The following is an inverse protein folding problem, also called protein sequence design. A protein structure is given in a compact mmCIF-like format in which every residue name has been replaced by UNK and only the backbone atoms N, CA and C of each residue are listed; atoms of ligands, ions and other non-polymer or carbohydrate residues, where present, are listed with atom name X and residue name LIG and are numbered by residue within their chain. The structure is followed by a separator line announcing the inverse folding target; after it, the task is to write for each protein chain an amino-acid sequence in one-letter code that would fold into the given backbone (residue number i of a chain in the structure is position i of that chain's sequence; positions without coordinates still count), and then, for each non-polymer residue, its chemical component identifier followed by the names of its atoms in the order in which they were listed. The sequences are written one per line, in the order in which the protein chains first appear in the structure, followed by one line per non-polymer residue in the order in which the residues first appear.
data_IF_601761665228
#
_entry.id   IF_601761665228
#
_cell.length_a   1.000
_cell.length_b   1.000
_cell.length_c   1.000
_cell.angle_alpha   90.00
_cell.angle_beta   90.00
_cell.angle_gamma   90.00
#
_symmetry.space_group_name_H-M   'P 1'
#
loop_
_entity.id
_entity.type
_entity.pdbx_description
1 polymer ?
#
# COMPACT_ATOMS: atom_id res chain seq x y z
N UNK A 1 -40.17 66.18 -11.82
CA UNK A 1 -39.01 66.34 -11.87
C UNK A 1 -38.65 64.51 -11.24
N UNK A 2 -39.64 63.95 -11.37
CA UNK A 2 -39.11 62.91 -10.92
C UNK A 2 -39.30 61.56 -12.14
N UNK A 3 -40.37 61.94 -12.96
CA UNK A 3 -40.38 61.00 -13.82
C UNK A 3 -40.04 60.80 -14.82
N UNK A 4 -38.85 61.89 -15.39
CA UNK A 4 -37.80 61.38 -16.54
C UNK A 4 -36.16 61.10 -16.15
N UNK A 5 -36.24 61.13 -15.18
CA UNK A 5 -35.60 60.47 -14.18
C UNK A 5 -35.27 58.87 -14.32
N UNK A 6 -36.71 58.43 -13.49
CA UNK A 6 -37.34 57.28 -14.23
C UNK A 6 -37.34 56.32 -15.01
N UNK A 7 -37.51 57.41 -16.06
CA UNK A 7 -37.92 56.69 -18.21
C UNK A 7 -36.69 56.69 -17.91
N UNK A 8 -35.47 57.23 -18.10
CA UNK A 8 -34.13 57.19 -18.15
C UNK A 8 -33.63 56.10 -17.94
N UNK A 9 -33.57 56.26 -16.19
CA UNK A 9 -32.80 54.72 -15.75
C UNK A 9 -33.40 53.82 -15.95
N UNK A 10 -34.73 53.75 -16.18
CA UNK A 10 -35.51 51.64 -16.90
C UNK A 10 -34.86 52.10 -18.37
N UNK A 11 -34.63 52.67 -19.12
CA UNK A 11 -34.03 52.46 -20.44
C UNK A 11 -32.44 52.46 -20.61
N UNK A 12 -32.23 53.21 -19.92
CA UNK A 12 -30.39 52.75 -19.65
C UNK A 12 -30.43 51.37 -19.15
N UNK A 13 -31.22 50.85 -18.34
CA UNK A 13 -31.16 49.44 -17.32
C UNK A 13 -31.06 48.37 -18.53
N UNK A 14 -32.28 48.65 -19.82
CA UNK A 14 -32.98 47.58 -20.51
C UNK A 14 -31.78 47.53 -21.21
N UNK A 15 -30.81 48.61 -22.14
CA UNK A 15 -29.75 47.83 -22.88
C UNK A 15 -28.42 48.20 -22.15
N UNK A 16 -28.40 48.03 -20.82
CA UNK A 16 -27.03 47.68 -20.22
C UNK A 16 -26.63 45.90 -19.85
N UNK A 17 -28.15 45.50 -19.33
CA UNK A 17 -28.34 43.96 -19.00
C UNK A 17 -27.96 42.94 -19.87
N UNK A 18 -28.53 43.39 -21.48
CA UNK A 18 -27.62 42.08 -22.38
C UNK A 18 -25.95 42.14 -22.70
N UNK A 19 -25.58 43.68 -22.53
CA UNK A 19 -24.28 43.99 -22.56
C UNK A 19 -23.51 42.92 -21.39
N UNK A 20 -23.63 43.13 -19.73
CA UNK A 20 -23.68 42.45 -18.74
C UNK A 20 -23.65 41.11 -18.96
N UNK A 21 -24.67 40.46 -19.00
CA UNK A 21 -25.14 38.98 -19.74
C UNK A 21 -24.27 38.28 -20.38
N UNK A 22 -23.87 39.25 -21.74
CA UNK A 22 -22.69 38.68 -22.57
C UNK A 22 -21.25 38.83 -22.58
N UNK A 23 -21.52 39.68 -21.34
CA UNK A 23 -19.82 39.51 -20.89
C UNK A 23 -19.55 38.29 -20.26
N UNK A 24 -20.75 38.55 -18.99
CA UNK A 24 -20.40 36.70 -18.16
C UNK A 24 -20.86 35.94 -18.72
N UNK A 25 -21.45 35.03 -19.89
CA UNK A 25 -21.43 34.40 -20.37
C UNK A 25 -20.03 34.02 -21.10
N UNK A 26 -19.58 35.26 -21.74
CA UNK A 26 -18.51 35.00 -22.69
C UNK A 26 -17.02 34.31 -21.24
N UNK A 27 -16.93 35.20 -19.94
CA UNK A 27 -16.00 34.93 -18.97
C UNK A 27 -16.18 33.40 -18.67
N UNK A 28 -17.63 32.54 -18.66
CA UNK A 28 -18.01 31.23 -18.20
C UNK A 28 -17.43 30.09 -19.35
N UNK A 29 -17.16 30.72 -20.39
CA UNK A 29 -16.71 29.79 -21.85
C UNK A 29 -15.52 29.42 -21.47
N UNK A 30 -14.60 30.98 -21.71
CA UNK A 30 -13.42 31.20 -22.13
C UNK A 30 -12.80 29.68 -21.36
N UNK A 31 -11.24 29.16 -21.36
CA UNK A 31 -10.83 28.25 -20.85
C UNK A 31 -9.80 28.44 -19.91
N UNK A 32 -9.67 28.21 -18.87
CA UNK A 32 -8.99 28.62 -17.67
C UNK A 32 -7.52 27.80 -17.26
N UNK A 33 -7.09 26.63 -17.87
CA UNK A 33 -6.76 26.06 -17.87
C UNK A 33 -5.14 25.33 -19.04
N UNK A 34 -3.88 25.53 -19.40
CA UNK A 34 -3.36 25.56 -20.32
C UNK A 34 -3.80 24.12 -20.97
N UNK A 35 -3.49 23.29 -22.33
CA UNK A 35 -3.93 22.61 -22.51
C UNK A 35 -3.14 22.23 -23.09
N UNK A 36 -2.57 20.77 -23.04
CA UNK A 36 -0.99 19.95 -23.86
C UNK A 36 -2.08 19.86 -25.07
N UNK A 37 -0.93 20.72 -25.69
CA UNK A 37 -1.02 20.66 -27.52
C UNK A 37 -1.06 19.53 -28.79
N UNK A 38 -0.39 18.86 -28.21
CA UNK A 38 -0.10 17.56 -29.19
C UNK A 38 -0.79 16.35 -28.56
N UNK A 39 -1.10 15.72 -29.81
CA UNK A 39 -1.86 14.42 -29.80
C UNK A 39 -0.91 13.40 -30.34
N UNK A 40 -1.08 12.04 -29.89
CA UNK A 40 0.02 11.20 -29.89
C UNK A 40 -1.04 9.85 -29.24
N UNK A 41 0.29 8.86 -29.97
CA UNK A 41 -0.72 7.51 -30.07
C UNK A 41 1.06 6.36 -29.87
N UNK A 42 0.94 5.45 -28.78
CA UNK A 42 2.08 4.48 -28.88
C UNK A 42 1.87 3.71 -29.86
N UNK A 43 3.16 3.45 -30.66
CA UNK A 43 2.97 2.73 -31.86
C UNK A 43 3.04 3.41 -33.30
N UNK A 44 2.75 5.19 -32.97
CA UNK A 44 2.29 5.88 -34.51
C UNK A 44 3.88 6.65 -34.17
N UNK A 45 4.15 7.24 -35.16
CA UNK A 45 5.03 8.65 -36.28
C UNK A 45 4.51 9.41 -35.41
N UNK A 46 5.61 10.13 -34.76
CA UNK A 46 5.57 11.49 -33.67
C UNK A 46 5.63 12.52 -35.16
N UNK A 47 4.22 13.35 -35.54
CA UNK A 47 4.47 14.45 -36.80
C UNK A 47 4.27 15.70 -36.10
N UNK A 48 4.73 16.14 -34.78
CA UNK A 48 4.50 17.55 -34.44
C UNK A 48 6.32 17.80 -34.23
N UNK A 49 6.44 18.81 -33.79
CA UNK A 49 8.19 19.00 -33.92
C UNK A 49 8.75 18.74 -32.58
N UNK A 50 10.25 18.42 -32.11
CA UNK A 50 11.04 17.99 -31.31
C UNK A 50 10.44 18.27 -30.01
N UNK A 51 10.04 17.77 -29.23
CA UNK A 51 9.35 18.07 -27.78
C UNK A 51 10.61 17.80 -27.10
N UNK A 52 10.80 19.15 -26.58
CA UNK A 52 12.45 18.95 -25.18
C UNK A 52 11.31 19.76 -24.15
N UNK A 53 11.88 18.87 -22.83
CA UNK A 53 11.35 19.73 -21.45
C UNK A 53 11.29 21.09 -21.19
N UNK A 54 10.41 21.23 -20.98
CA UNK A 54 10.83 22.83 -20.46
C UNK A 54 10.78 22.97 -19.02
N UNK A 55 10.37 21.85 -18.02
CA UNK A 55 10.73 21.72 -16.93
C UNK A 55 10.96 20.81 -15.96
N UNK A 56 11.16 20.24 -15.02
CA UNK A 56 11.66 18.67 -14.47
C UNK A 56 10.33 18.14 -14.42
N UNK A 57 10.41 16.98 -14.21
CA UNK A 57 8.76 16.18 -13.94
C UNK A 57 9.34 14.67 -14.01
N UNK A 58 8.88 13.91 -12.45
CA UNK A 58 8.83 12.61 -12.20
C UNK A 58 8.07 11.75 -13.96
N UNK A 59 8.31 10.81 -13.99
CA UNK A 59 7.84 9.37 -14.94
C UNK A 59 6.68 8.72 -14.00
N UNK A 60 5.33 8.84 -13.87
CA UNK A 60 4.42 8.10 -14.09
C UNK A 60 4.81 6.33 -14.43
N UNK A 61 4.28 5.45 -13.30
CA UNK A 61 3.88 4.21 -13.75
C UNK A 61 2.41 4.38 -14.66
N UNK A 62 2.70 2.63 -15.08
CA UNK A 62 1.20 3.20 -15.92
C UNK A 62 0.34 1.73 -14.74
N UNK A 63 -1.00 2.06 -14.80
CA UNK A 63 -1.49 1.04 -14.39
C UNK A 63 -1.12 -0.19 -14.26
N UNK A 64 -0.78 -0.55 -15.52
CA UNK A 64 -0.25 -2.26 -15.99
C UNK A 64 0.93 -2.59 -14.90
N UNK A 65 1.85 -1.40 -14.99
CA UNK A 65 3.04 -1.77 -14.44
C UNK A 65 2.60 -1.37 -12.41
N UNK A 66 2.07 -1.10 -12.10
CA UNK A 66 1.59 -0.74 -10.55
C UNK A 66 0.74 -1.84 -10.17
N UNK A 67 -0.14 -2.68 -11.10
CA UNK A 67 -0.71 -3.61 -10.90
C UNK A 67 0.22 -5.10 -11.46
N UNK A 68 1.39 -4.86 -11.92
CA UNK A 68 1.80 -6.27 -12.24
C UNK A 68 2.82 -5.89 -10.76
N UNK A 69 3.68 -5.10 -10.05
CA UNK A 69 4.42 -4.75 -8.82
C UNK A 69 3.74 -4.75 -8.37
N UNK A 70 2.09 -4.57 -8.05
CA UNK A 70 1.71 -5.28 -6.85
C UNK A 70 1.16 -6.38 -6.73
N UNK A 71 1.26 -7.18 -7.82
CA UNK A 71 0.70 -8.80 -8.01
C UNK A 71 2.69 -9.31 -7.30
N UNK A 72 3.20 -8.89 -7.89
CA UNK A 72 4.69 -9.39 -8.08
C UNK A 72 4.98 -9.22 -6.10
N UNK A 73 4.80 -7.86 -5.50
CA UNK A 73 5.21 -7.62 -4.51
C UNK A 73 3.73 -7.98 -3.01
N UNK A 74 2.46 -8.66 -3.82
CA UNK A 74 1.77 -9.54 -3.00
C UNK A 74 2.37 -10.84 -2.81
N UNK A 75 2.84 -11.79 -4.41
CA UNK A 75 3.57 -12.73 -4.42
C UNK A 75 5.14 -12.92 -3.40
N UNK A 76 5.47 -11.78 -3.22
CA UNK A 76 6.76 -11.65 -2.42
C UNK A 76 6.44 -11.81 -0.82
N UNK A 77 6.33 -12.90 -0.83
CA UNK A 77 6.84 -12.95 1.12
C UNK A 77 6.06 -12.40 1.69
N UNK A 78 4.72 -12.69 2.06
CA UNK A 78 3.67 -12.15 3.21
C UNK A 78 4.83 -12.62 4.38
N UNK A 79 5.39 -12.12 5.62
CA UNK A 79 5.41 -12.15 7.25
C UNK A 79 4.74 -12.31 7.56
N UNK A 80 4.12 -13.20 8.35
CA UNK A 80 3.43 -14.03 8.98
C UNK A 80 3.32 -12.96 10.35
N UNK A 81 2.01 -12.56 11.20
CA UNK A 81 2.12 -11.96 12.65
C UNK A 81 1.24 -12.63 13.17
N UNK A 82 1.87 -13.10 14.41
CA UNK A 82 1.63 -14.02 15.56
C UNK A 82 1.56 -13.52 16.70
N UNK A 83 0.31 -13.86 17.48
CA UNK A 83 0.28 -13.17 19.12
C UNK A 83 0.71 -14.47 20.19
N UNK A 84 1.44 -13.79 20.82
CA UNK A 84 2.16 -14.59 21.51
C UNK A 84 0.36 -14.65 22.78
N UNK A 85 0.06 -15.94 23.34
CA UNK A 85 -1.23 -16.20 24.11
C UNK A 85 -0.75 -16.83 25.54
N UNK A 86 -0.35 -16.12 26.11
CA UNK A 86 0.59 -16.38 28.19
C UNK A 86 -0.87 -17.16 28.22
N UNK A 87 -2.30 -17.20 28.05
CA UNK A 87 -3.28 -18.16 28.76
C UNK A 87 -3.07 -18.98 28.23
N UNK A 88 -3.11 -19.74 27.12
CA UNK A 88 -2.62 -21.29 26.49
C UNK A 88 -1.33 -21.94 27.77
N UNK A 89 -0.18 -21.07 27.37
CA UNK A 89 0.81 -21.41 27.87
C UNK A 89 0.27 -21.96 30.14
N UNK A 90 -0.44 -20.93 30.36
CA UNK A 90 -0.28 -20.95 31.72
C UNK A 90 -1.54 -21.98 31.71
N UNK A 91 -2.65 -22.01 31.05
CA UNK A 91 -3.95 -23.23 31.06
C UNK A 91 -3.32 -24.52 31.09
N UNK A 92 -2.32 -24.65 30.17
CA UNK A 92 -1.78 -25.99 30.02
C UNK A 92 -0.71 -26.94 30.89
N UNK A 93 0.09 -25.55 31.09
CA UNK A 93 1.06 -25.54 32.18
C UNK A 93 0.46 -26.01 33.33
N UNK A 94 -0.52 -25.65 34.04
CA UNK A 94 -1.26 -25.75 35.24
C UNK A 94 -1.73 -27.08 35.40
N UNK A 95 -2.51 -27.66 34.13
CA UNK A 95 -2.61 -28.97 33.71
C UNK A 95 -1.87 -29.83 33.98
N UNK A 96 -0.55 -29.64 33.26
CA UNK A 96 0.55 -30.58 33.37
C UNK A 96 1.39 -30.70 34.88
N UNK A 97 1.17 -29.58 35.72
CA UNK A 97 1.28 -29.92 37.35
C UNK A 97 0.18 -30.26 37.83
N UNK A 98 -0.97 -30.47 37.02
CA UNK A 98 -2.13 -31.55 38.07
C UNK A 98 -2.37 -32.66 37.83
N UNK A 99 -1.73 -33.35 36.72
CA UNK A 99 -1.20 -34.38 35.95
C UNK A 99 -1.06 -35.92 36.92
N UNK A 100 -2.05 -36.71 37.19
CA UNK A 100 -1.73 -37.71 38.20
C UNK A 100 -0.83 -38.94 37.56
N UNK A 101 0.43 -38.91 37.47
CA UNK A 101 1.73 -39.36 37.38
C UNK A 101 1.53 -40.79 37.92
N UNK A 102 1.12 -40.73 39.59
CA UNK A 102 1.02 -42.30 39.99
C UNK A 102 2.24 -42.30 40.38
N UNK A 103 2.80 -43.84 40.41
CA UNK A 103 4.26 -44.06 40.76
C UNK A 103 5.35 -43.44 39.80
N UNK A 104 4.88 -42.38 38.88
CA UNK A 104 6.23 -41.60 38.31
C UNK A 104 5.82 -40.09 38.50
N UNK A 105 5.46 -40.01 40.07
CA UNK A 105 5.74 -38.51 40.32
C UNK A 105 7.00 -37.76 39.83
N UNK A 106 7.96 -38.24 40.06
CA UNK A 106 9.34 -37.77 39.75
C UNK A 106 9.13 -37.02 38.53
N UNK A 107 8.46 -37.82 37.65
CA UNK A 107 8.62 -37.42 35.93
C UNK A 107 7.94 -35.77 35.50
N UNK A 108 7.08 -35.70 36.63
CA UNK A 108 6.13 -34.26 36.92
C UNK A 108 6.83 -33.24 36.05
N UNK A 109 7.70 -32.81 37.57
CA UNK A 109 8.98 -31.67 37.70
C UNK A 109 9.63 -31.57 36.30
N UNK A 110 10.13 -32.27 35.98
CA UNK A 110 10.87 -32.43 34.64
C UNK A 110 9.90 -31.86 33.13
N UNK A 111 8.82 -32.81 33.38
CA UNK A 111 7.67 -32.73 32.45
C UNK A 111 7.32 -31.04 32.20
N UNK A 112 7.10 -30.31 33.21
CA UNK A 112 6.43 -29.09 33.71
C UNK A 112 7.31 -28.28 33.35
N UNK A 113 8.88 -28.32 33.73
CA UNK A 113 10.65 -27.43 33.35
C UNK A 113 10.34 -27.29 32.00
N UNK A 114 10.76 -28.93 31.13
CA UNK A 114 10.53 -29.15 29.90
C UNK A 114 9.63 -28.08 28.77
N UNK A 115 8.70 -28.15 29.62
CA UNK A 115 7.03 -27.75 28.44
C UNK A 115 6.93 -25.96 28.94
N UNK A 116 7.27 -25.58 29.72
CA UNK A 116 7.72 -23.92 30.27
C UNK A 116 8.40 -23.79 29.07
N UNK A 117 9.88 -24.44 29.26
CA UNK A 117 10.98 -24.24 27.82
C UNK A 117 10.42 -23.76 26.70
N UNK A 118 9.93 -24.98 26.24
CA UNK A 118 8.96 -25.38 24.59
C UNK A 118 8.12 -24.21 24.18
N UNK A 119 7.17 -23.34 25.58
CA UNK A 119 5.95 -22.74 25.12
C UNK A 119 6.97 -21.34 24.83
N UNK A 120 8.16 -20.91 26.06
CA UNK A 120 8.60 -19.46 25.71
C UNK A 120 9.18 -19.73 24.81
N UNK A 121 10.01 -20.42 23.62
CA UNK A 121 10.40 -20.22 22.43
C UNK A 121 9.26 -20.07 22.01
N UNK A 122 7.94 -21.08 21.42
CA UNK A 122 6.97 -20.94 21.05
C UNK A 122 6.21 -21.97 20.30
N UNK A 123 5.17 -22.14 19.99
CA UNK A 123 4.54 -23.44 19.28
C UNK A 123 3.70 -22.79 18.48
N UNK A 124 3.67 -22.91 17.21
CA UNK A 124 3.04 -23.09 15.67
C UNK A 124 2.60 -23.99 15.64
N UNK A 125 1.21 -24.20 14.82
CA UNK A 125 0.31 -24.67 14.05
C UNK A 125 1.35 -25.16 13.10
N UNK A 126 1.30 -26.67 12.49
CA UNK A 126 2.18 -27.27 11.86
C UNK A 126 1.84 -26.71 10.18
N UNK A 127 0.21 -26.15 9.77
CA UNK A 127 0.13 -26.45 8.98
C UNK A 127 0.05 -24.66 8.59
N UNK A 128 0.42 -23.63 9.64
CA UNK A 128 0.35 -22.14 10.53
C UNK A 128 1.61 -21.70 9.48
N UNK A 129 2.55 -22.52 9.84
CA UNK A 129 3.65 -21.78 8.53
C UNK A 129 3.13 -21.74 7.43
N UNK A 130 3.06 -20.73 6.67
CA UNK A 130 3.10 -20.65 5.70
C UNK A 130 3.80 -20.37 4.96
N UNK A 131 5.00 -20.80 5.19
CA UNK A 131 6.55 -20.79 4.43
C UNK A 131 6.25 -21.03 3.02
N UNK A 132 6.41 -20.22 2.15
CA UNK A 132 6.32 -19.69 0.35
C UNK A 132 6.83 -21.06 0.21
N UNK A 133 6.05 -21.52 -0.43
CA UNK A 133 6.29 -23.02 -0.93
C UNK A 133 8.10 -22.89 -2.29
N UNK A 134 8.15 -21.74 -2.40
CA UNK A 134 9.65 -21.37 -3.50
C UNK A 134 10.60 -21.44 -2.66
N UNK A 135 10.59 -21.31 -1.25
CA UNK A 135 11.32 -20.92 0.01
C UNK A 135 12.48 -22.29 -0.01
N UNK A 136 13.74 -22.25 -0.81
CA UNK A 136 14.49 -23.93 -0.44
C UNK A 136 15.26 -23.81 0.80
N UNK A 137 15.15 -22.95 1.43
CA UNK A 137 15.98 -22.48 3.10
C UNK A 137 14.94 -21.99 4.32
N UNK A 138 14.49 -22.63 5.06
CA UNK A 138 13.97 -22.39 5.94
C UNK A 138 14.43 -21.11 7.23
N UNK A 139 15.87 -21.10 6.92
CA UNK A 139 17.10 -20.54 7.36
C UNK A 139 16.52 -18.57 7.32
N UNK A 140 16.04 -18.55 6.21
CA UNK A 140 15.75 -16.80 5.95
C UNK A 140 14.20 -16.86 6.10
N UNK A 141 13.74 -17.43 6.17
CA UNK A 141 12.23 -17.14 6.62
C UNK A 141 12.19 -16.36 8.22
N UNK A 142 11.42 -15.64 7.97
CA UNK A 142 10.82 -14.80 9.18
C UNK A 142 9.51 -14.60 9.44
N UNK A 143 8.80 -14.36 11.19
CA UNK A 143 7.59 -14.36 11.13
C UNK A 143 7.67 -13.56 12.38
N UNK A 144 6.76 -12.50 12.71
CA UNK A 144 6.87 -11.31 13.89
C UNK A 144 5.85 -12.22 15.05
N UNK A 145 6.30 -12.11 15.79
CA UNK A 145 5.62 -12.26 17.09
C UNK A 145 5.25 -11.05 18.10
N UNK A 146 4.16 -10.88 18.24
CA UNK A 146 3.49 -9.66 19.44
C UNK A 146 3.29 -10.55 20.63
N UNK A 147 4.04 -9.91 21.37
CA UNK A 147 4.38 -9.90 22.87
C UNK A 147 3.97 -8.55 24.19
N UNK A 148 3.13 -8.55 24.91
CA UNK A 148 2.86 -7.04 25.44
C UNK A 148 2.43 -5.92 24.35
N UNK A 149 2.40 -5.52 23.63
CA UNK A 149 1.90 -5.08 22.29
C UNK A 149 2.99 -4.43 21.83
N UNK A 150 4.08 -4.99 22.11
CA UNK A 150 5.39 -5.30 20.77
C UNK A 150 5.66 -6.19 19.86
N UNK A 151 5.53 -5.76 18.83
CA UNK A 151 6.07 -7.21 17.62
C UNK A 151 7.70 -6.94 16.78
N UNK A 152 7.92 -8.42 17.18
CA UNK A 152 9.41 -8.30 17.19
C UNK A 152 9.36 -9.64 15.68
N UNK A 153 10.80 -9.79 15.50
CA UNK A 153 10.94 -10.24 14.23
C UNK A 153 11.90 -11.68 14.49
N UNK A 154 11.20 -12.66 14.08
CA UNK A 154 11.79 -14.09 14.97
C UNK A 154 12.30 -14.72 13.49
N UNK A 155 13.60 -15.43 13.81
CA UNK A 155 13.71 -16.81 12.14
C UNK A 155 12.33 -17.92 12.83
N UNK A 156 11.96 -18.24 11.63
CA UNK A 156 11.17 -19.61 11.68
C UNK A 156 11.62 -20.99 12.25
N UNK A 157 12.90 -21.03 12.50
CA UNK A 157 13.91 -21.94 12.71
C UNK A 157 14.20 -22.04 14.64
N UNK A 158 13.70 -20.50 14.88
CA UNK A 158 13.93 -20.20 16.83
C UNK A 158 12.50 -20.66 16.96
N UNK A 159 11.29 -21.39 16.33
CA UNK A 159 9.97 -21.55 17.09
C UNK A 159 9.90 -22.77 16.83
N UNK A 160 8.97 -23.68 17.65
CA UNK A 160 8.67 -25.14 17.37
C UNK A 160 7.58 -25.15 16.59
N UNK A 161 7.46 -26.28 15.71
CA UNK A 161 5.87 -26.93 14.81
C UNK A 161 5.53 -27.80 16.20
N UNK A 162 4.18 -27.67 16.09
CA UNK A 162 3.57 -28.37 17.23
C UNK A 162 4.03 -30.15 16.63
N UNK A 163 4.38 -30.51 16.10
CA UNK A 163 4.95 -31.99 15.39
C UNK A 163 6.21 -31.71 16.61
N UNK A 164 7.21 -30.95 16.13
CA UNK A 164 8.29 -30.93 16.25
C UNK A 164 8.58 -30.91 18.05
N UNK A 165 7.90 -29.83 18.44
CA UNK A 165 7.37 -29.16 20.36
C UNK A 165 7.26 -30.95 20.64
N UNK A 166 6.25 -31.71 20.20
CA UNK A 166 5.81 -32.93 20.87
C UNK A 166 7.15 -33.73 20.58
N UNK A 167 7.54 -33.86 19.68
CA UNK A 167 8.84 -34.93 20.35
C UNK A 167 10.45 -33.97 20.43
N UNK A 168 10.44 -33.02 20.49
CA UNK A 168 11.15 -32.46 21.63
C UNK A 168 10.91 -33.10 23.22
N UNK A 169 9.92 -32.63 23.40
CA UNK A 169 9.37 -33.01 25.01
C UNK A 169 9.74 -34.38 25.27
N UNK A 170 9.08 -34.98 24.52
CA UNK A 170 9.35 -36.46 25.03
C UNK A 170 10.85 -36.86 25.12
N UNK A 171 11.29 -36.50 23.92
CA UNK A 171 13.20 -36.87 24.20
C UNK A 171 13.86 -36.49 25.08
N UNK A 172 13.86 -35.20 25.31
CA UNK A 172 14.32 -34.14 26.97
C UNK A 172 13.78 -34.51 28.15
N UNK A 173 12.72 -35.38 28.36
CA UNK A 173 11.76 -36.36 29.46
C UNK A 173 12.47 -37.06 29.52
N UNK A 174 12.36 -37.88 28.50
CA UNK A 174 13.07 -39.62 28.87
C UNK A 174 14.46 -39.70 28.49
N UNK A 175 15.13 -38.39 28.25
CA UNK A 175 16.20 -38.76 28.56
C UNK A 175 16.84 -38.63 30.20
N UNK A 176 16.13 -37.84 30.57
CA UNK A 176 16.25 -37.68 32.04
C UNK A 176 15.51 -39.19 33.19
N UNK A 177 15.05 -39.87 32.40
CA UNK A 177 14.27 -40.92 32.82
C UNK A 177 14.26 -42.37 31.69
N UNK A 178 15.39 -42.84 31.82
CA UNK A 178 15.94 -44.03 30.60
C UNK A 178 14.76 -45.30 30.52
N UNK A 179 14.65 -45.04 31.85
CA UNK A 179 14.11 -47.03 33.02
C UNK A 179 12.76 -46.82 32.71
N UNK A 180 12.33 -45.58 32.00
CA UNK A 180 10.50 -45.50 31.53
C UNK A 180 10.20 -45.55 29.82
N UNK A 181 8.96 -46.70 29.78
CA UNK A 181 8.78 -45.95 28.68
C UNK A 181 7.66 -44.83 28.55
N UNK A 182 8.40 -43.97 28.09
CA UNK A 182 7.89 -42.56 28.43
C UNK A 182 6.64 -42.40 27.19
N UNK A 183 6.83 -42.93 25.97
CA UNK A 183 5.59 -42.68 24.87
C UNK A 183 4.04 -43.46 25.80
N UNK A 184 4.46 -44.30 26.30
CA UNK A 184 2.89 -44.91 27.07
C UNK A 184 2.59 -44.22 28.33
N UNK A 185 3.72 -43.61 29.04
CA UNK A 185 2.64 -42.55 30.05
C UNK A 185 2.38 -41.44 30.00
N UNK A 186 2.83 -40.96 28.53
CA UNK A 186 2.28 -39.50 28.05
C UNK A 186 1.32 -39.33 27.36
N UNK A 187 1.11 -40.87 26.48
CA UNK A 187 -0.45 -41.28 26.29
C UNK A 187 -1.26 -41.44 27.19
N UNK A 188 -0.99 -42.43 28.11
CA UNK A 188 -2.31 -42.32 29.07
C UNK A 188 -2.34 -41.45 29.57
N UNK A 189 -1.75 -40.38 30.12
CA UNK A 189 -1.65 -39.27 31.27
C UNK A 189 -1.94 -38.07 30.06
N UNK A 190 -2.13 -37.87 28.81
CA UNK A 190 -2.96 -36.94 27.94
C UNK A 190 -1.52 -35.83 27.76
N UNK A 191 -0.23 -36.45 27.88
CA UNK A 191 0.75 -35.33 28.03
C UNK A 191 0.62 -34.57 26.34
N UNK A 192 0.38 -35.42 25.31
CA UNK A 192 0.49 -34.81 23.99
C UNK A 192 -1.09 -33.81 23.97
N UNK A 193 -1.47 -34.17 24.66
CA UNK A 193 -2.93 -33.28 24.28
C UNK A 193 -2.29 -31.63 24.93
N UNK A 194 -1.98 -31.63 26.25
CA UNK A 194 -1.14 -30.35 26.59
C UNK A 194 -0.01 -29.83 25.40
N UNK A 195 0.25 -29.94 24.24
CA UNK A 195 1.16 -29.68 23.32
C UNK A 195 0.19 -28.77 22.14
N UNK A 196 0.12 -27.38 22.43
CA UNK A 196 -0.58 -27.34 21.48
C UNK A 196 -0.07 -25.62 21.43
N UNK A 197 -0.49 -25.37 19.94
CA UNK A 197 -0.07 -23.93 19.91
C UNK A 197 -0.14 -23.17 20.65
N UNK A 198 0.69 -21.71 20.73
CA UNK A 198 0.61 -20.64 21.90
C UNK A 198 1.04 -19.48 21.24
N UNK A 199 1.45 -19.60 19.52
CA UNK A 199 1.74 -18.49 18.78
C UNK A 199 0.37 -18.34 17.50
N UNK A 200 -0.49 -17.50 18.28
CA UNK A 200 -1.94 -17.65 17.33
C UNK A 200 -1.96 -16.72 16.37
N UNK A 201 -1.96 -17.09 15.40
CA UNK A 201 -1.87 -16.54 13.87
C UNK A 201 -2.92 -15.21 13.68
N UNK A 202 -2.01 -13.94 13.57
CA UNK A 202 -3.02 -12.57 13.41
C UNK A 202 -3.34 -12.45 12.07
N UNK A 203 -4.30 -12.75 11.53
CA UNK A 203 -4.71 -12.34 9.97
C UNK A 203 -4.65 -10.77 9.84
N UNK A 204 -5.85 -10.28 10.66
CA UNK A 204 -5.68 -9.15 10.35
C UNK A 204 -4.55 -7.94 10.65
N UNK A 205 -3.52 -8.46 11.28
CA UNK A 205 -2.30 -7.78 11.59
C UNK A 205 -1.91 -8.23 10.27
N UNK A 206 -1.38 -9.24 9.85
CA UNK A 206 -0.55 -9.45 8.62
C UNK A 206 -1.41 -8.90 7.74
N UNK A 207 -2.98 -9.06 6.91
CA UNK A 207 -3.47 -8.24 5.88
C UNK A 207 -3.37 -6.68 5.89
N UNK A 208 -3.54 -6.23 6.88
CA UNK A 208 -3.22 -4.81 7.20
C UNK A 208 -1.79 -5.13 6.85
N UNK A 209 -0.54 -4.62 7.22
CA UNK A 209 0.55 -4.57 7.52
C UNK A 209 0.56 -5.03 5.68
N UNK A 210 0.06 -6.05 4.98
CA UNK A 210 0.40 -6.65 3.64
C UNK A 210 -0.01 -5.37 2.86
N UNK A 211 -1.29 -4.74 3.07
CA UNK A 211 -1.97 -3.93 2.39
C UNK A 211 -1.28 -2.35 2.29
N UNK A 212 -0.83 -1.99 3.59
CA UNK A 212 0.31 -0.75 3.86
C UNK A 212 1.20 -0.71 2.91
N UNK A 213 2.05 -2.37 2.93
CA UNK A 213 3.27 -2.15 2.04
C UNK A 213 2.86 -2.35 0.77
N UNK A 214 2.01 -2.82 0.29
CA UNK A 214 1.47 -2.94 -1.46
C UNK A 214 1.42 -1.12 -1.40
N UNK A 215 0.63 -0.60 -0.65
CA UNK A 215 0.48 1.15 -0.78
C UNK A 215 2.23 2.05 -0.88
N UNK A 216 3.05 1.30 -0.74
CA UNK A 216 4.34 2.13 -0.61
C UNK A 216 4.74 1.90 -1.76
N UNK A 217 4.08 1.64 -2.80
CA UNK A 217 4.88 1.08 -4.24
C UNK A 217 4.88 2.84 -4.91
N UNK A 218 5.75 3.05 -5.22
CA UNK A 218 6.33 4.65 -5.82
C UNK A 218 5.74 4.13 -6.95
N UNK A 219 4.39 5.53 -7.58
CA UNK A 219 4.02 5.60 -8.38
C UNK A 219 4.68 6.26 -9.45
N UNK A 220 5.68 6.69 -9.36
CA UNK A 220 6.55 6.86 -10.18
C UNK A 220 7.91 6.00 -10.49
N UNK A 221 8.96 6.16 -11.37
CA UNK A 221 10.08 5.11 -11.40
C UNK A 221 11.05 6.13 -12.22
N UNK A 222 11.38 7.35 -12.11
CA UNK A 222 12.23 8.08 -13.06
C UNK A 222 12.13 9.63 -12.80
N UNK A 223 12.71 10.39 -13.46
CA UNK A 223 12.61 11.74 -13.74
C UNK A 223 13.33 12.44 -14.86
N UNK A 224 12.36 13.36 -15.32
CA UNK A 224 13.38 13.93 -16.65
C UNK A 224 13.70 15.29 -16.35
N UNK A 225 14.89 15.50 -16.62
CA UNK A 225 15.09 17.13 -16.23
C UNK A 225 14.43 18.13 -17.09
N UNK A 226 14.54 19.53 -16.81
CA UNK A 226 14.27 20.50 -17.97
C UNK A 226 15.52 20.41 -18.65
N UNK A 227 15.17 20.91 -19.94
CA UNK A 227 16.36 20.54 -21.31
C UNK A 227 16.50 19.16 -21.91
N UNK A 228 15.79 18.38 -21.37
CA UNK A 228 15.88 17.36 -21.65
C UNK A 228 14.82 16.62 -23.20
N UNK A 229 15.47 15.49 -23.91
CA UNK A 229 14.49 15.72 -25.90
C UNK A 229 13.57 14.14 -24.93
N UNK A 230 12.35 14.65 -25.16
CA UNK A 230 11.23 13.40 -25.06
C UNK A 230 10.71 12.84 -26.22
N UNK A 231 10.84 13.28 -27.23
CA UNK A 231 10.79 12.60 -28.61
C UNK A 231 10.75 13.58 -29.86
N UNK A 232 11.80 13.33 -30.84
CA UNK A 232 11.90 13.71 -31.94
C UNK A 232 10.90 14.19 -33.12
N UNK A 233 11.11 14.42 -33.90
CA UNK A 233 10.29 15.35 -35.28
C UNK A 233 10.43 13.83 -36.00
N UNK A 234 9.33 12.88 -36.28
CA UNK A 234 9.41 11.66 -37.46
C UNK A 234 9.71 10.16 -36.39
N UNK A 235 9.83 10.49 -35.32
CA UNK A 235 9.97 9.28 -34.72
C UNK A 235 8.94 8.11 -33.80
N UNK A 236 9.36 7.32 -33.93
CA UNK A 236 8.26 6.59 -33.28
C UNK A 236 8.06 6.38 -31.84
N UNK A 237 6.83 6.81 -31.74
CA UNK A 237 6.45 6.87 -30.09
C UNK A 237 6.25 5.27 -29.46
N UNK A 238 7.40 4.84 -29.18
CA UNK A 238 7.76 3.79 -27.69
C UNK A 238 7.03 3.97 -27.08
N UNK A 239 6.89 3.05 -26.05
CA UNK A 239 6.37 2.56 -24.85
C UNK A 239 6.75 3.73 -23.93
N UNK A 240 7.87 4.10 -24.13
CA UNK A 240 8.56 4.57 -23.08
C UNK A 240 8.40 6.48 -23.64
N UNK A 241 7.97 6.34 -24.66
CA UNK A 241 8.28 7.86 -25.19
C UNK A 241 6.79 8.37 -24.69
N UNK A 242 5.76 7.38 -25.00
CA UNK A 242 4.27 7.72 -24.74
C UNK A 242 3.94 8.08 -23.05
N UNK A 243 4.89 7.13 -22.05
CA UNK A 243 4.79 7.66 -20.93
C UNK A 243 5.27 8.85 -20.08
N UNK A 244 6.33 9.10 -20.57
CA UNK A 244 7.20 10.33 -20.41
C UNK A 244 6.14 11.73 -21.11
N UNK A 245 5.48 11.65 -22.37
CA UNK A 245 4.65 11.98 -22.86
C UNK A 245 3.56 12.41 -22.19
N UNK A 246 3.15 11.42 -21.62
CA UNK A 246 1.57 11.02 -20.38
C UNK A 246 2.43 12.19 -19.80
N UNK A 247 3.55 11.75 -18.67
CA UNK A 247 3.56 12.19 -17.47
C UNK A 247 4.04 13.80 -17.58
N UNK A 248 4.27 14.02 -18.78
CA UNK A 248 4.81 15.18 -19.03
C UNK A 248 3.71 16.14 -18.95
N UNK A 249 2.37 15.30 -20.17
CA UNK A 249 1.15 16.45 -20.15
C UNK A 249 0.40 16.15 -18.71
N UNK A 250 0.62 15.66 -17.94
CA UNK A 250 0.01 15.61 -16.94
C UNK A 250 0.27 16.58 -16.23
N UNK A 251 1.50 16.78 -15.68
CA UNK A 251 2.19 18.15 -15.21
C UNK A 251 2.49 19.33 -15.53
N UNK A 252 2.25 19.21 -17.22
CA UNK A 252 2.09 20.79 -17.93
C UNK A 252 1.11 21.23 -17.19
N UNK A 253 -0.01 20.09 -17.38
CA UNK A 253 -1.81 20.76 -17.00
C UNK A 253 -1.95 21.12 -15.85
N UNK A 254 -0.77 20.49 -14.60
CA UNK A 254 -1.33 20.77 -13.67
C UNK A 254 -0.39 22.13 -13.12
N UNK A 255 0.80 21.95 -13.59
CA UNK A 255 1.82 22.58 -12.97
C UNK A 255 1.63 24.57 -13.70
N UNK A 256 1.29 24.40 -14.83
CA UNK A 256 0.67 25.62 -15.80
C UNK A 256 -0.68 26.10 -15.24
N UNK A 257 -1.31 25.05 -14.48
CA UNK A 257 -2.79 25.33 -13.55
C UNK A 257 -2.64 26.22 -12.50
N UNK A 258 -1.45 25.50 -12.02
CA UNK A 258 -1.37 26.11 -10.91
C UNK A 258 0.14 27.11 -9.84
N UNK A 259 1.09 27.20 -11.26
CA UNK A 259 2.38 28.26 -10.65
C UNK A 259 2.42 28.86 -11.34
N UNK A 260 1.59 29.59 -12.12
CA UNK A 260 2.05 30.85 -12.34
C UNK A 260 0.45 31.36 -12.41
N UNK A 261 0.53 32.51 -11.48
CA UNK A 261 -0.40 33.56 -11.18
C UNK A 261 -1.52 33.20 -12.50
N UNK A 262 -2.82 33.04 -12.01
CA UNK A 262 -3.87 32.84 -13.54
C UNK A 262 -4.32 34.57 -13.99
N UNK A 263 -3.66 35.22 -12.92
CA UNK A 263 -4.07 36.41 -12.86
C UNK A 263 -4.05 37.44 -14.87
N UNK A 264 -2.80 36.79 -15.36
CA UNK A 264 -2.98 37.59 -16.46
C UNK A 264 -4.14 36.61 -17.62
N UNK A 265 -3.93 34.84 -17.51
CA UNK A 265 -4.57 35.20 -17.95
C UNK A 265 -6.25 35.60 -18.00
N UNK A 266 -6.83 35.33 -16.82
CA UNK A 266 -8.03 35.81 -16.23
C UNK A 266 -8.06 37.50 -17.13
N UNK A 267 -6.91 38.40 -16.39
CA UNK A 267 -6.75 39.77 -17.32
C UNK A 267 -7.12 40.01 -18.48
N UNK A 268 -5.98 39.01 -19.34
CA UNK A 268 -6.39 38.73 -20.89
C UNK A 268 -8.05 38.41 -21.22
N UNK A 269 -8.33 37.34 -20.43
CA UNK A 269 -9.86 36.39 -21.04
C UNK A 269 -10.91 38.38 -20.25
N UNK A 270 -10.69 38.82 -19.52
CA UNK A 270 -11.43 40.14 -19.23
C UNK A 270 -11.23 41.05 -19.95
N UNK A 271 -9.88 41.53 -20.75
CA UNK A 271 -10.05 42.08 -21.83
C UNK A 271 -10.71 41.93 -22.90
N UNK A 272 -10.20 40.86 -23.44
CA UNK A 272 -10.86 40.26 -24.79
C UNK A 272 -12.17 40.12 -24.89
N UNK A 273 -12.83 39.67 -23.51
CA UNK A 273 -14.13 39.65 -23.49
C UNK A 273 -14.83 41.01 -24.07
N UNK A 274 -14.11 42.04 -22.98
CA UNK A 274 -14.54 43.79 -23.01
C UNK A 274 -14.26 44.36 -24.32
N UNK A 275 -13.79 43.84 -25.13
CA UNK A 275 -13.07 44.42 -26.33
C UNK A 275 -14.44 43.08 -27.53
N UNK A 276 -14.07 42.60 -26.99
CA UNK A 276 -15.55 41.69 -28.03
C UNK A 276 -17.00 42.40 -27.95
N UNK A 277 -17.69 42.42 -26.71
CA UNK A 277 -18.92 43.22 -26.29
C UNK A 277 -18.87 44.42 -26.77
N UNK A 278 -17.88 45.68 -26.61
CA UNK A 278 -17.69 47.06 -27.12
C UNK A 278 -17.81 47.11 -28.68
N UNK A 279 -17.11 46.18 -29.32
CA UNK A 279 -17.05 45.73 -30.50
C UNK A 279 -18.55 45.87 -31.04
N UNK A 280 -19.49 44.52 -30.56
CA UNK A 280 -20.95 43.89 -30.92
C UNK A 280 -21.95 45.08 -30.14
N UNK A 281 -21.81 45.72 -29.31
CA UNK A 281 -22.17 47.13 -29.34
C UNK A 281 -22.43 48.19 -29.45
N UNK A 282 -21.17 48.83 -30.35
CA UNK A 282 -20.86 49.82 -30.44
C UNK A 282 -20.76 49.77 -32.28
N UNK A 283 -21.23 48.82 -33.22
CA UNK A 283 -21.72 48.94 -34.51
C UNK A 283 -23.35 48.51 -34.32
#
# INVERSE_FOLDING_TARGET
MDTSRKKLTVLLSSRILPFVLLFLALLLIMPRTAKFRYDYRKGAVWHHETLISDFDFPIYKTAEQMEEERAQAGDGSVIPYYRFSDEIVNKNVRAAEALQLGAHASVKSRLVAVLRSVYAQGIVQDEGVRVDKRSANLSDEVLYIQKDKRASKYPVTEVYRQTDARAKVMAEVGKSFPSFNMDSIFRAAGVYDLIVPNLIYDKQTTELVQAESAERISPTQGFVSAGQLIVSEGEIVTAEIAQMLDSYKQEYQSNMGLQKSSLPYVIGNVLVALILVLILFLV
#
